data_IF_793297798245
#
_entry.id   IF_793297798245
#
_cell.length_a   1.000
_cell.length_b   1.000
_cell.length_c   1.000
_cell.angle_alpha   90.00
_cell.angle_beta   90.00
_cell.angle_gamma   90.00
#
_symmetry.space_group_name_H-M   'P 1'
#
loop_
_entity.id
_entity.type
_entity.pdbx_description
1 polymer ?
#
# COMPACT_ATOMS: atom_id res chain seq x y z
N UNK A 1 18.06 14.90 -2.12
CA UNK A 1 16.97 15.62 -1.80
C UNK A 1 15.64 16.76 -2.63
N UNK A 2 16.11 17.70 -3.02
CA UNK A 2 15.37 18.60 -3.82
C UNK A 2 14.29 18.18 -4.60
N UNK A 3 14.59 16.99 -4.99
CA UNK A 3 13.67 16.10 -6.24
C UNK A 3 12.74 15.12 -5.40
N UNK A 4 12.97 14.84 -4.56
CA UNK A 4 11.53 14.39 -3.67
C UNK A 4 11.01 15.19 -3.30
N UNK A 5 11.67 16.92 -2.70
CA UNK A 5 10.39 17.95 -2.39
C UNK A 5 10.18 18.31 -3.27
N UNK A 6 10.39 18.40 -4.20
CA UNK A 6 9.40 19.30 -5.40
C UNK A 6 8.55 18.60 -5.38
N UNK A 7 8.55 17.09 -5.86
CA UNK A 7 7.26 16.54 -5.87
C UNK A 7 6.28 15.52 -4.81
N UNK A 8 7.03 15.64 -3.85
CA UNK A 8 6.44 15.10 -2.95
C UNK A 8 6.03 16.07 -1.66
N UNK A 9 5.44 15.89 -0.38
CA UNK A 9 5.42 16.53 0.35
C UNK A 9 6.85 16.32 1.80
N UNK A 10 7.37 14.97 1.52
CA UNK A 10 8.20 14.67 2.30
C UNK A 10 9.76 16.29 2.12
N UNK A 11 10.18 15.93 3.25
CA UNK A 11 10.86 17.38 3.70
C UNK A 11 12.54 16.79 4.18
N UNK A 12 13.71 17.34 3.65
CA UNK A 12 14.74 17.07 4.38
C UNK A 12 15.26 18.35 5.19
N UNK A 13 15.58 18.32 6.42
CA UNK A 13 16.15 19.75 7.15
C UNK A 13 17.37 18.73 8.10
N UNK A 14 18.20 19.65 8.08
CA UNK A 14 19.53 19.30 8.87
C UNK A 14 19.17 18.89 10.27
N UNK A 15 19.51 17.82 10.74
CA UNK A 15 19.17 17.15 12.01
C UNK A 15 19.54 18.04 13.01
N UNK A 16 18.61 18.63 14.29
CA UNK A 16 19.25 19.53 15.39
C UNK A 16 19.32 18.30 16.51
N UNK A 17 20.28 18.95 18.10
CA UNK A 17 20.21 17.84 18.87
C UNK A 17 18.90 17.50 19.37
N UNK A 18 17.78 17.89 19.24
CA UNK A 18 16.44 17.56 19.83
C UNK A 18 15.94 16.37 19.07
N UNK A 19 16.50 16.34 17.60
CA UNK A 19 16.19 15.17 16.77
C UNK A 19 16.53 13.47 17.59
N UNK A 20 15.67 12.52 17.84
CA UNK A 20 15.87 11.41 18.17
C UNK A 20 15.67 10.90 17.16
N UNK A 21 15.63 10.86 15.78
CA UNK A 21 15.32 9.73 14.84
C UNK A 21 15.63 10.84 13.25
N UNK A 22 17.29 10.23 12.73
CA UNK A 22 17.61 11.11 11.83
C UNK A 22 18.53 10.21 10.83
N UNK A 23 18.78 10.88 9.70
CA UNK A 23 20.03 10.38 8.76
C UNK A 23 21.22 10.04 9.28
N UNK A 24 22.08 10.10 9.45
CA UNK A 24 23.52 10.67 8.86
C UNK A 24 23.93 9.58 7.51
N UNK A 25 24.39 10.69 6.74
CA UNK A 25 24.77 10.31 5.67
C UNK A 25 26.44 9.96 5.42
N UNK A 26 26.77 9.44 5.11
CA UNK A 26 28.47 9.41 4.90
C UNK A 26 29.06 7.90 3.91
N UNK A 27 30.30 7.90 4.16
CA UNK A 27 30.87 6.92 2.99
C UNK A 27 30.98 5.73 4.31
N UNK A 28 30.47 4.80 3.73
CA UNK A 28 30.50 3.26 4.00
C UNK A 28 30.87 2.22 2.83
N UNK A 29 31.16 0.69 2.97
CA UNK A 29 31.12 -0.06 2.35
C UNK A 29 30.33 -0.25 1.11
N UNK A 30 29.74 0.87 0.36
CA UNK A 30 29.06 0.48 -1.15
C UNK A 30 27.74 1.33 -0.27
N UNK A 31 26.80 1.29 -1.48
CA UNK A 31 25.34 2.26 -1.41
C UNK A 31 24.36 1.63 -0.85
N UNK A 32 23.81 1.88 -0.03
CA UNK A 32 22.69 1.27 0.77
C UNK A 32 22.12 2.16 2.04
N UNK A 33 20.57 1.75 1.95
CA UNK A 33 19.95 2.23 3.30
C UNK A 33 19.14 1.60 3.99
N UNK A 34 18.84 1.83 5.15
CA UNK A 34 17.80 0.97 6.02
C UNK A 34 16.26 1.73 5.05
N UNK A 35 15.59 0.59 5.33
CA UNK A 35 14.10 0.65 4.76
C UNK A 35 13.13 1.50 5.66
N UNK A 36 12.95 2.73 5.98
CA UNK A 36 12.13 3.72 6.50
C UNK A 36 12.90 3.93 7.97
N UNK A 37 11.94 4.58 8.88
CA UNK A 37 12.83 4.76 10.01
C UNK A 37 12.74 3.87 10.80
N UNK A 38 14.42 3.29 11.26
CA UNK A 38 14.08 2.28 12.16
C UNK A 38 14.57 3.00 13.82
N UNK A 39 14.42 4.33 13.30
CA UNK A 39 14.89 4.73 15.20
C UNK A 39 16.08 4.64 15.42
N UNK A 40 16.64 6.04 16.26
CA UNK A 40 17.37 6.36 16.54
C UNK A 40 18.72 7.43 15.78
N UNK A 41 19.74 7.58 15.23
CA UNK A 41 20.42 7.72 14.18
C UNK A 41 20.79 6.32 13.12
N UNK A 42 20.84 6.59 11.91
CA UNK A 42 20.39 5.42 10.92
C UNK A 42 21.08 5.75 9.95
N UNK A 43 22.29 4.85 9.61
CA UNK A 43 23.32 5.08 8.04
C UNK A 43 22.67 5.73 7.17
N UNK A 44 23.19 5.99 6.00
CA UNK A 44 23.09 5.72 4.96
C UNK A 44 24.28 6.36 3.98
N UNK A 45 24.33 5.15 3.64
CA UNK A 45 25.96 4.75 2.87
C UNK A 45 26.10 5.22 1.34
N UNK A 46 27.30 6.37 1.17
CA UNK A 46 27.37 6.48 -0.26
C UNK A 46 28.63 6.35 -0.37
N UNK A 47 29.37 5.42 -0.73
CA UNK A 47 30.54 5.22 -1.18
C UNK A 47 31.24 6.09 -2.06
N UNK A 48 32.54 6.13 -2.49
CA UNK A 48 32.96 6.85 -3.63
C UNK A 48 32.42 5.92 -4.77
N UNK A 49 31.81 6.78 -5.66
CA UNK A 49 31.16 6.08 -7.05
C UNK A 49 29.70 6.46 -6.75
N UNK A 50 28.96 6.31 -5.76
CA UNK A 50 27.59 6.22 -5.07
C UNK A 50 26.84 7.90 -5.58
N UNK A 51 28.08 8.69 -5.66
CA UNK A 51 27.65 10.04 -5.01
C UNK A 51 27.12 10.60 -6.98
N UNK A 52 26.19 9.83 -7.75
CA UNK A 52 25.57 10.23 -9.01
C UNK A 52 24.04 10.34 -8.30
N UNK A 53 23.61 11.34 -8.73
CA UNK A 53 21.81 11.91 -8.28
C UNK A 53 21.14 10.69 -8.40
N UNK A 54 20.45 9.59 -9.74
CA UNK A 54 20.01 8.26 -9.31
C UNK A 54 20.11 7.31 -8.28
N UNK A 55 21.30 7.26 -7.61
CA UNK A 55 21.55 6.02 -6.93
C UNK A 55 21.34 7.00 -5.06
N UNK A 56 22.05 8.26 -5.55
CA UNK A 56 21.12 8.92 -4.35
C UNK A 56 19.80 9.08 -4.09
N UNK A 57 19.21 9.69 -4.81
CA UNK A 57 17.63 9.75 -4.92
C UNK A 57 17.16 7.65 -4.54
N UNK A 58 17.92 6.92 -5.23
CA UNK A 58 17.71 5.48 -4.75
C UNK A 58 17.71 5.16 -3.36
N UNK A 59 18.70 5.45 -2.32
CA UNK A 59 19.32 5.34 -1.27
C UNK A 59 18.02 6.11 -0.02
N UNK A 60 18.23 7.30 -0.89
CA UNK A 60 16.88 8.22 -0.49
C UNK A 60 15.38 7.38 -0.24
N UNK A 61 15.26 6.51 -1.60
CA UNK A 61 13.81 6.31 -1.22
C UNK A 61 14.08 5.26 -0.50
N UNK A 62 14.82 4.25 0.07
CA UNK A 62 15.18 3.14 0.72
C UNK A 62 14.67 4.02 2.28
N UNK A 63 15.27 5.13 2.61
CA UNK A 63 15.45 5.85 3.97
C UNK A 63 14.11 5.98 3.90
N UNK A 64 13.14 6.42 2.95
CA UNK A 64 11.65 7.35 2.76
C UNK A 64 10.66 6.21 2.58
N UNK A 65 11.39 4.69 2.27
CA UNK A 65 10.57 2.99 3.15
C UNK A 65 10.36 2.48 1.90
N UNK A 66 10.86 2.74 0.69
CA UNK A 66 11.17 1.54 -0.33
C UNK A 66 11.56 0.85 -0.45
N UNK A 67 10.83 -0.76 -0.87
CA UNK A 67 11.79 -1.55 -1.29
C UNK A 67 12.20 -1.51 -2.60
N UNK A 68 12.55 -2.77 -3.32
CA UNK A 68 12.85 -2.36 -4.44
C UNK A 68 11.95 -3.32 -5.46
N UNK A 69 11.61 -2.29 -6.47
CA UNK A 69 10.11 -2.83 -7.26
C UNK A 69 10.27 -4.17 -7.59
N UNK A 70 11.25 -5.10 -7.91
CA UNK A 70 11.51 -6.38 -8.69
C UNK A 70 10.98 -7.56 -7.11
N UNK A 71 11.07 -6.73 -6.06
CA UNK A 71 10.62 -7.30 -5.24
C UNK A 71 9.36 -7.77 -4.53
N UNK A 72 8.11 -6.47 -4.88
CA UNK A 72 6.95 -6.55 -5.15
C UNK A 72 6.07 -8.03 -5.08
N UNK A 73 5.28 -8.29 -4.11
CA UNK A 73 4.36 -9.40 -4.19
C UNK A 73 3.77 -10.06 -5.48
N UNK A 74 3.79 -9.26 -6.16
CA UNK A 74 2.91 -9.18 -7.70
C UNK A 74 4.07 -9.07 -8.69
N UNK A 75 5.53 -9.11 -8.50
CA UNK A 75 6.53 -9.15 -9.36
C UNK A 75 5.83 -10.16 -10.53
N UNK A 76 5.50 -11.13 -10.60
CA UNK A 76 5.66 -12.86 -11.14
C UNK A 76 4.74 -12.14 -12.41
N UNK A 77 3.96 -11.59 -11.93
CA UNK A 77 2.84 -10.67 -13.40
C UNK A 77 3.64 -10.11 -14.76
N UNK A 78 4.80 -9.30 -13.82
CA UNK A 78 5.55 -8.56 -14.51
C UNK A 78 6.82 -9.08 -15.37
N UNK A 79 7.77 -9.64 -14.70
CA UNK A 79 8.71 -10.13 -14.80
C UNK A 79 9.10 -11.56 -14.25
N UNK A 80 10.30 -12.14 -14.95
CA UNK A 80 10.70 -13.47 -14.76
C UNK A 80 12.19 -13.42 -13.95
N UNK A 81 12.54 -14.19 -12.85
CA UNK A 81 13.70 -14.52 -12.13
C UNK A 81 14.21 -15.40 -12.90
N UNK A 82 15.68 -15.21 -13.74
CA UNK A 82 16.17 -16.34 -14.36
C UNK A 82 17.52 -17.05 -13.57
N UNK A 83 16.95 -17.68 -12.34
CA UNK A 83 17.85 -18.14 -11.23
C UNK A 83 19.14 -18.42 -11.67
N UNK A 84 19.18 -19.48 -13.15
CA UNK A 84 19.99 -20.00 -13.48
C UNK A 84 21.43 -19.69 -13.64
N UNK A 85 20.62 -17.96 -14.04
CA UNK A 85 22.45 -16.80 -14.31
C UNK A 85 22.72 -15.99 -13.10
N UNK A 86 22.00 -16.21 -11.84
CA UNK A 86 21.97 -15.46 -10.25
C UNK A 86 23.05 -16.12 -9.96
N UNK A 87 24.00 -15.41 -9.24
CA UNK A 87 24.83 -15.63 -8.30
C UNK A 87 24.18 -16.66 -7.18
N UNK A 88 24.97 -17.94 -7.02
CA UNK A 88 24.10 -18.52 -5.76
C UNK A 88 23.84 -18.25 -4.61
N UNK A 89 25.20 -17.22 -4.12
CA UNK A 89 24.48 -16.42 -2.52
C UNK A 89 23.88 -15.06 -2.92
N UNK A 90 23.63 -14.78 -4.34
CA UNK A 90 22.87 -14.03 -3.99
C UNK A 90 21.37 -13.93 -4.38
N UNK A 91 20.87 -14.97 -4.37
CA UNK A 91 19.28 -15.76 -4.58
C UNK A 91 18.21 -14.53 -3.91
N UNK A 92 18.79 -14.43 -2.55
CA UNK A 92 17.93 -13.50 -1.39
C UNK A 92 17.59 -12.33 -1.85
N UNK A 93 18.71 -11.87 -2.70
CA UNK A 93 18.47 -10.44 -3.37
C UNK A 93 16.79 -10.28 -4.42
N UNK A 94 16.54 -11.29 -4.57
CA UNK A 94 15.04 -11.42 -6.05
C UNK A 94 13.68 -12.27 -5.28
N UNK A 95 13.92 -12.43 -3.44
CA UNK A 95 13.28 -12.52 -2.92
C UNK A 95 11.94 -11.76 -2.98
N UNK A 96 10.71 -12.27 -2.70
CA UNK A 96 9.14 -10.97 -2.78
C UNK A 96 8.98 -10.60 -1.08
N UNK A 97 8.74 -9.63 -1.04
CA UNK A 97 8.34 -8.70 0.27
C UNK A 97 7.06 -9.68 0.42
N UNK A 98 7.05 -10.15 1.81
CA UNK A 98 5.42 -10.30 1.87
C UNK A 98 4.50 -9.90 2.01
N UNK A 99 3.31 -9.84 1.63
CA UNK A 99 2.03 -8.91 1.83
C UNK A 99 1.83 -8.59 2.81
N UNK A 100 1.80 -8.67 4.02
CA UNK A 100 2.05 -8.33 5.63
C UNK A 100 3.26 -7.13 5.61
N UNK A 101 3.99 -6.86 4.67
CA UNK A 101 5.33 -5.83 5.16
C UNK A 101 5.10 -5.28 4.18
N UNK A 102 4.35 -5.17 3.37
CA UNK A 102 4.56 -3.64 1.84
C UNK A 102 3.00 -3.60 1.82
N UNK A 103 2.62 -2.37 1.24
CA UNK A 103 1.29 -1.90 0.59
C UNK A 103 1.54 -1.15 -0.69
N UNK A 104 0.97 -1.72 -1.76
CA UNK A 104 1.11 -0.73 -3.02
C UNK A 104 0.55 0.02 -3.23
N UNK A 105 -0.39 0.48 -2.46
CA UNK A 105 -1.19 1.37 -2.79
C UNK A 105 -2.14 1.80 -3.87
N UNK A 106 -2.16 0.54 -4.43
CA UNK A 106 -2.91 0.10 -5.88
C UNK A 106 -1.91 1.06 -7.30
N UNK A 107 -0.49 1.07 -6.57
CA UNK A 107 -0.33 1.53 -7.89
C UNK A 107 0.51 0.62 -8.34
N UNK A 108 0.25 0.85 -9.88
CA UNK A 108 0.86 -0.32 -10.82
C UNK A 108 2.52 -0.69 -10.85
N UNK A 109 2.63 -1.74 -10.92
CA UNK A 109 3.85 -2.43 -11.47
C UNK A 109 4.87 -1.22 -12.02
N UNK A 110 5.83 -0.93 -11.89
CA UNK A 110 6.72 0.45 -12.65
C UNK A 110 7.90 0.22 -13.39
N UNK A 111 8.06 -0.43 -14.03
CA UNK A 111 9.77 -1.10 -14.90
C UNK A 111 10.67 0.60 -15.12
N UNK A 112 9.91 1.20 -14.86
CA UNK A 112 11.09 2.61 -15.02
C UNK A 112 11.34 3.58 -13.40
N UNK A 113 10.72 2.69 -12.32
CA UNK A 113 11.25 2.78 -11.25
C UNK A 113 12.57 3.09 -10.76
N UNK A 114 12.77 4.09 -9.90
CA UNK A 114 14.22 4.23 -9.36
C UNK A 114 14.57 3.48 -8.85
N UNK A 115 14.10 2.65 -8.23
CA UNK A 115 14.10 1.34 -7.12
C UNK A 115 14.11 -0.18 -8.17
N UNK A 116 14.05 -0.47 -8.98
CA UNK A 116 13.99 -1.30 -9.97
C UNK A 116 15.21 -1.63 -10.46
N UNK A 117 15.94 -3.22 -10.02
CA UNK A 117 16.89 -3.53 -10.67
C UNK A 117 17.09 -3.76 -11.70
N UNK A 118 18.53 -3.58 -12.42
CA UNK A 118 18.95 -3.79 -13.64
C UNK A 118 18.88 -4.98 -14.31
N UNK A 119 18.52 -5.39 -14.82
CA UNK A 119 18.30 -6.74 -15.93
C UNK A 119 19.89 -7.70 -15.82
N UNK A 120 20.69 -7.33 -15.44
CA UNK A 120 22.49 -8.41 -15.13
C UNK A 120 21.88 -8.28 -14.14
N UNK A 121 21.62 -7.70 -12.78
CA UNK A 121 21.85 -7.80 -11.78
C UNK A 121 22.63 -8.90 -10.87
N UNK A 122 23.69 -9.11 -10.19
CA UNK A 122 24.16 -10.46 -9.42
C UNK A 122 24.19 -11.63 -10.37
N UNK A 123 24.43 -11.32 -11.88
CA UNK A 123 24.42 -12.16 -12.72
C UNK A 123 26.14 -13.13 -12.70
N UNK A 124 26.01 -14.58 -12.29
CA UNK A 124 27.39 -14.82 -12.56
C UNK A 124 27.98 -15.28 -13.99
N UNK A 125 27.28 -15.07 -14.85
CA UNK A 125 27.64 -14.77 -16.37
C UNK A 125 27.54 -14.04 -17.31
N UNK A 126 27.50 -12.81 -16.47
CA UNK A 126 26.77 -11.51 -17.31
C UNK A 126 25.59 -12.10 -18.22
N UNK A 127 24.74 -12.75 -18.15
CA UNK A 127 23.69 -13.11 -18.94
C UNK A 127 22.31 -12.26 -17.86
N UNK A 128 21.01 -12.40 -18.37
CA UNK A 128 19.96 -11.79 -18.25
C UNK A 128 19.88 -12.26 -16.63
N UNK A 129 19.74 -11.86 -15.18
CA UNK A 129 18.75 -12.41 -14.56
C UNK A 129 17.62 -12.12 -13.90
N UNK A 130 17.07 -10.16 -14.42
CA UNK A 130 15.51 -10.48 -14.82
C UNK A 130 15.24 -9.99 -16.08
N UNK A 131 14.27 -11.27 -16.58
CA UNK A 131 13.42 -11.24 -17.85
C UNK A 131 11.99 -10.17 -17.59
N UNK A 132 11.88 -9.13 -18.54
CA UNK A 132 10.58 -8.39 -18.32
C UNK A 132 9.54 -9.17 -19.19
N UNK A 133 8.27 -9.22 -19.02
CA UNK A 133 6.94 -10.05 -19.59
C UNK A 133 6.54 -9.05 -21.02
N UNK A 134 6.88 -7.85 -20.83
CA UNK A 134 6.77 -6.89 -21.81
C UNK A 134 8.52 -6.53 -22.26
N UNK A 135 8.57 -7.05 -23.73
CA UNK A 135 9.93 -7.06 -23.82
C UNK A 135 10.20 -5.23 -24.10
N UNK A 136 9.47 -4.50 -24.43
CA UNK A 136 9.97 -3.03 -24.98
C UNK A 136 10.25 -2.48 -23.34
N UNK A 137 10.29 -2.81 -22.60
CA UNK A 137 10.60 -2.89 -20.68
C UNK A 137 12.28 -3.24 -20.95
N UNK A 138 12.52 -4.52 -21.60
CA UNK A 138 13.73 -5.02 -21.26
C UNK A 138 15.24 -3.99 -20.54
N UNK A 139 15.35 -3.00 -21.46
CA UNK A 139 16.37 -2.13 -21.80
C UNK A 139 15.69 -0.83 -20.69
N UNK A 140 14.76 -0.78 -19.92
CA UNK A 140 14.25 0.14 -19.97
C UNK A 140 15.12 0.19 -17.49
N UNK A 141 14.38 -1.35 -17.08
CA UNK A 141 14.88 -1.58 -16.27
C UNK A 141 16.28 -1.01 -15.62
N UNK A 142 16.29 -1.04 -14.52
CA UNK A 142 17.63 -0.55 -13.96
C UNK A 142 18.16 0.85 -14.50
N UNK A 143 17.87 1.47 -15.33
CA UNK A 143 18.17 2.94 -16.26
C UNK A 143 17.78 4.22 -15.46
N UNK A 144 16.92 4.18 -14.59
CA UNK A 144 16.12 5.46 -14.54
C UNK A 144 17.28 6.44 -13.93
N UNK A 145 17.09 7.62 -14.50
CA UNK A 145 17.62 8.97 -13.56
C UNK A 145 17.13 9.96 -12.70
N UNK A 146 16.15 9.61 -11.85
CA UNK A 146 15.44 10.54 -10.79
C UNK A 146 13.98 9.57 -10.42
N UNK A 147 13.65 10.08 -9.95
CA UNK A 147 12.08 9.18 -9.37
C UNK A 147 11.21 8.95 -10.45
N UNK A 148 10.48 8.24 -10.68
CA UNK A 148 9.33 7.94 -12.13
C UNK A 148 8.49 8.31 -11.52
N UNK A 149 7.49 8.61 -12.60
CA UNK A 149 5.71 8.91 -12.30
C UNK A 149 5.29 8.31 -10.90
N UNK A 150 5.43 7.26 -11.12
CA UNK A 150 4.76 5.82 -9.92
C UNK A 150 5.31 5.94 -8.43
N UNK A 151 7.22 6.35 -8.91
CA UNK A 151 7.48 6.34 -7.60
C UNK A 151 6.95 7.67 -6.60
N UNK A 152 6.87 8.87 -7.48
CA UNK A 152 6.09 10.03 -6.90
C UNK A 152 4.50 9.61 -6.57
N UNK A 153 3.96 9.01 -7.12
CA UNK A 153 2.51 8.63 -6.80
C UNK A 153 2.57 7.77 -5.35
N UNK A 154 3.33 6.90 -5.52
CA UNK A 154 3.31 6.19 -4.62
C UNK A 154 3.58 6.35 -3.22
N UNK A 155 4.81 7.92 -3.48
CA UNK A 155 5.19 8.44 -1.99
C UNK A 155 3.78 9.24 -1.85
N UNK A 156 3.65 10.11 -2.85
CA UNK A 156 2.56 11.04 -2.27
C UNK A 156 1.18 10.33 -1.69
N UNK A 157 1.02 8.93 -1.62
CA UNK A 157 0.33 8.23 -1.27
C UNK A 157 0.38 7.66 -0.12
N UNK A 158 1.41 7.29 -0.08
CA UNK A 158 2.00 6.99 1.39
C UNK A 158 2.66 7.80 2.44
N UNK A 159 2.86 9.13 2.43
CA UNK A 159 2.95 10.36 2.79
C UNK A 159 1.40 11.31 3.40
N UNK A 160 -0.03 10.88 2.65
CA UNK A 160 -0.86 11.39 3.20
C UNK A 160 -0.97 12.71 2.30
N UNK A 161 0.33 13.10 0.93
CA UNK A 161 0.68 14.22 1.26
C UNK A 161 -0.57 15.52 0.10
N UNK A 162 -2.08 14.58 0.11
CA UNK A 162 -3.03 15.28 -0.40
C UNK A 162 -4.05 15.43 0.95
N UNK A 163 -3.40 15.56 2.18
CA UNK A 163 -4.20 15.84 3.32
C UNK A 163 -4.47 17.01 3.57
N UNK A 164 -5.37 17.51 3.74
CA UNK A 164 -6.42 18.95 3.61
C UNK A 164 -6.82 19.39 2.48
N UNK A 165 -6.30 18.77 1.36
CA UNK A 165 -7.42 19.03 -0.22
C UNK A 165 -8.59 18.78 -0.08
N UNK A 166 -9.07 19.22 -1.07
CA UNK A 166 -10.02 19.24 -1.67
C UNK A 166 -10.09 17.80 -2.58
N UNK A 167 -11.14 16.73 -2.42
CA UNK A 167 -11.56 15.88 -3.03
C UNK A 167 -11.81 16.02 -4.52
N UNK A 168 -10.74 15.77 -5.33
CA UNK A 168 -11.05 15.82 -6.73
C UNK A 168 -10.44 14.93 -7.48
N UNK A 169 -11.43 14.31 -9.17
CA UNK A 169 -10.78 13.25 -9.47
C UNK A 169 -9.64 13.82 -10.81
N UNK A 170 -8.64 13.72 -10.13
CA UNK A 170 -7.35 13.41 -11.42
C UNK A 170 -7.67 12.38 -12.64
N UNK A 171 -7.46 13.19 -13.62
CA UNK A 171 -7.73 12.09 -14.94
C UNK A 171 -6.83 10.94 -15.11
N UNK A 172 -6.87 10.04 -15.75
CA UNK A 172 -6.15 8.97 -15.87
C UNK A 172 -5.59 8.21 -14.86
N UNK A 173 -4.26 8.11 -14.48
CA UNK A 173 -3.44 7.69 -13.42
C UNK A 173 -2.80 9.29 -12.69
N UNK A 174 -3.30 9.70 -12.71
CA UNK A 174 -3.36 11.20 -11.71
C UNK A 174 -3.62 11.10 -10.44
N UNK A 175 -2.76 12.01 -9.79
CA UNK A 175 -3.00 11.99 -7.72
C UNK A 175 -2.95 13.11 -7.56
N UNK A 176 -3.95 13.41 -6.29
CA UNK A 176 -3.63 14.83 -5.83
C UNK A 176 -2.45 15.08 -5.13
N UNK A 177 -1.67 16.09 -5.29
CA UNK A 177 -0.44 16.66 -4.93
C UNK A 177 -0.21 17.27 -3.92
N UNK A 178 0.94 17.53 -3.05
CA UNK A 178 0.93 19.08 -1.83
C UNK A 178 0.57 19.81 -2.16
N UNK A 179 0.57 20.04 -2.93
CA UNK A 179 -0.19 21.80 -3.89
C UNK A 179 -1.49 21.73 -4.25
N UNK A 180 -2.43 20.62 -3.79
CA UNK A 180 -3.97 20.30 -4.12
C UNK A 180 -4.14 20.50 -5.68
N UNK A 181 -2.98 20.10 -6.29
CA UNK A 181 -3.16 20.15 -7.46
C UNK A 181 -3.29 18.55 -8.18
N UNK A 182 -3.98 18.65 -9.23
CA UNK A 182 -3.64 17.05 -10.51
C UNK A 182 -2.19 17.10 -10.74
N UNK A 183 -1.72 16.25 -10.41
CA UNK A 183 -1.10 15.59 -11.15
C UNK A 183 -0.52 14.93 -12.27
N UNK A 184 -0.01 14.22 -13.19
CA UNK A 184 -0.66 13.57 -14.58
C UNK A 184 0.73 13.02 -14.69
N UNK A 185 0.99 12.00 -15.08
CA UNK A 185 2.06 11.31 -16.10
C UNK A 185 2.79 12.26 -17.29
N UNK A 186 3.99 12.79 -17.12
CA UNK A 186 4.33 13.74 -18.07
C UNK A 186 4.54 13.19 -19.50
N UNK A 187 5.26 13.58 -20.64
CA UNK A 187 5.67 13.35 -21.85
C UNK A 187 7.55 13.11 -22.00
N UNK A 188 7.67 13.07 -22.64
CA UNK A 188 9.33 12.75 -23.18
C UNK A 188 10.41 13.95 -22.32
N UNK A 189 9.79 15.11 -22.37
CA UNK A 189 10.38 15.85 -21.39
C UNK A 189 10.22 16.24 -19.93
N UNK A 190 9.13 15.82 -19.66
CA UNK A 190 8.84 16.23 -17.81
C UNK A 190 8.39 14.62 -17.36
N UNK A 191 8.78 13.93 -16.21
CA UNK A 191 8.69 12.62 -15.52
C UNK A 191 7.06 12.94 -15.33
N UNK A 192 6.33 14.06 -14.64
CA UNK A 192 5.11 14.58 -14.55
C UNK A 192 4.74 16.07 -14.93
N UNK A 193 3.35 15.93 -15.23
CA UNK A 193 3.02 17.48 -15.23
C UNK A 193 1.48 17.55 -14.98
N UNK A 194 1.02 19.20 -14.37
CA UNK A 194 0.37 19.23 -13.90
C UNK A 194 -1.25 19.00 -14.74
N UNK A 195 -2.23 18.93 -14.46
CA UNK A 195 -3.43 18.57 -15.50
C UNK A 195 -4.60 18.87 -14.60
N UNK A 196 -5.78 19.05 -15.43
CA UNK A 196 -6.85 19.43 -15.05
C UNK A 196 -7.69 18.62 -14.34
N UNK A 197 -8.47 18.83 -13.17
CA UNK A 197 -9.43 18.00 -12.24
C UNK A 197 -10.14 17.83 -13.07
N UNK A 198 -10.98 16.64 -13.27
CA UNK A 198 -12.19 16.77 -14.03
C UNK A 198 -13.33 17.03 -12.48
N UNK A 199 -13.91 18.06 -12.81
CA UNK A 199 -15.11 18.80 -11.93
C UNK A 199 -15.66 18.14 -11.50
N UNK A 200 -15.06 17.30 -10.48
CA UNK A 200 -16.59 16.89 -9.41
C UNK A 200 -17.68 17.39 -9.15
N UNK A 201 -18.66 18.01 -10.02
CA UNK A 201 -20.07 18.65 -9.05
C UNK A 201 -20.00 18.60 -8.08
N UNK A 202 -19.66 19.35 -7.09
CA UNK A 202 -19.80 19.25 -5.64
C UNK A 202 -21.75 19.22 -5.73
N UNK A 203 -22.33 18.11 -5.41
CA UNK A 203 -24.30 18.66 -5.01
C UNK A 203 -24.39 16.84 -4.46
N UNK A 204 -24.55 17.12 -3.57
CA UNK A 204 -25.90 17.49 -2.76
C UNK A 204 -25.54 18.58 -1.55
N UNK A 205 -25.43 19.59 -1.44
CA UNK A 205 -26.66 20.60 -0.47
C UNK A 205 -27.55 21.66 -1.39
N UNK A 206 -28.44 20.57 -0.84
CA UNK A 206 -29.62 21.80 -1.56
C UNK A 206 -30.91 20.90 -0.96
N UNK A 207 -31.51 20.84 -0.03
CA UNK A 207 -33.10 20.23 -0.28
C UNK A 207 -33.93 20.93 -1.20
N UNK A 208 -34.54 20.11 -1.78
CA UNK A 208 -36.18 20.56 -2.43
C UNK A 208 -37.37 20.09 -1.73
N UNK A 209 -37.97 20.99 -1.32
CA UNK A 209 -39.68 20.66 -0.67
C UNK A 209 -39.80 20.13 -2.42
N UNK A 210 -40.74 18.99 -1.90
CA UNK A 210 -41.37 17.97 -3.45
C UNK A 210 -42.35 17.86 -2.28
N UNK A 211 -43.97 18.43 -3.06
CA UNK A 211 -45.42 17.97 -2.48
C UNK A 211 -45.32 16.86 -2.87
N UNK A 212 -45.98 15.97 -1.61
CA UNK A 212 -46.29 14.56 -1.95
C UNK A 212 -47.43 14.07 -2.90
N UNK A 213 -47.93 13.44 -3.18
CA UNK A 213 -48.87 12.64 -4.31
C UNK A 213 -49.02 11.52 -3.24
N UNK A 214 -50.52 10.72 -2.27
CA UNK A 214 -50.19 10.28 -1.78
C UNK A 214 -50.13 8.42 -2.20
N UNK A 215 -49.02 7.91 -2.07
CA UNK A 215 -49.18 6.32 -2.44
C UNK A 215 -49.39 5.40 -1.21
N UNK A 216 -50.00 4.20 -1.38
CA UNK A 216 -50.38 3.42 0.13
C UNK A 216 -48.94 3.04 0.80
N UNK A 217 -48.88 3.35 2.24
CA UNK A 217 -48.07 2.62 3.10
C UNK A 217 -47.63 1.43 2.59
N UNK A 218 -46.45 0.57 2.43
CA UNK A 218 -45.40 -0.69 2.45
C UNK A 218 -46.04 -0.91 3.99
N UNK A 219 -46.46 -1.66 4.71
CA UNK A 219 -46.36 -2.55 5.68
C UNK A 219 -44.72 -2.48 6.15
N UNK A 220 -44.42 -1.87 7.21
CA UNK A 220 -42.85 -2.18 7.47
C UNK A 220 -42.77 -3.69 8.18
N UNK A 221 -42.19 -4.93 8.38
CA UNK A 221 -42.19 -6.00 9.37
C UNK A 221 -41.22 -6.00 10.34
N UNK A 222 -41.81 -6.51 11.38
CA UNK A 222 -41.26 -5.61 12.56
C UNK A 222 -40.03 -6.63 12.71
N UNK A 223 -39.37 -5.68 13.53
CA UNK A 223 -37.73 -6.48 13.90
C UNK A 223 -37.68 -7.76 14.20
N UNK A 224 -37.16 -8.21 13.55
CA UNK A 224 -36.45 -9.87 13.88
C UNK A 224 -35.75 -9.98 14.88
N UNK A 225 -35.85 -10.59 15.91
CA UNK A 225 -34.96 -11.26 17.10
C UNK A 225 -33.53 -11.30 17.05
N UNK A 226 -32.46 -10.97 17.83
CA UNK A 226 -31.06 -10.81 17.29
C UNK A 226 -30.13 -12.13 17.55
N UNK A 227 -29.72 -12.59 16.78
CA UNK A 227 -28.96 -14.23 17.05
C UNK A 227 -28.12 -14.01 17.95
N UNK A 228 -27.76 -15.20 18.45
CA UNK A 228 -27.04 -15.40 19.87
C UNK A 228 -25.99 -16.07 19.71
N UNK A 229 -24.68 -15.66 20.33
CA UNK A 229 -23.35 -16.29 20.21
C UNK A 229 -23.53 -18.09 20.65
N UNK A 230 -23.19 -18.55 19.50
CA UNK A 230 -23.57 -20.31 19.37
C UNK A 230 -22.52 -21.13 18.83
N UNK A 231 -22.47 -22.35 19.08
CA UNK A 231 -21.48 -23.12 18.18
C UNK A 231 -22.06 -23.87 17.05
N UNK A 232 -21.43 -23.37 16.06
CA UNK A 232 -22.26 -24.02 14.58
C UNK A 232 -21.87 -25.58 14.29
N UNK A 233 -20.75 -25.99 14.52
CA UNK A 233 -20.10 -26.78 14.42
C UNK A 233 -20.45 -28.32 15.73
N UNK A 234 -20.95 -29.42 15.16
CA UNK A 234 -21.09 -30.65 16.08
C UNK A 234 -20.02 -30.96 16.60
N UNK A 235 -19.15 -30.83 16.25
CA UNK A 235 -17.74 -31.45 17.30
C UNK A 235 -16.90 -30.58 17.52
N UNK A 236 -17.26 -29.18 18.18
CA UNK A 236 -16.61 -28.00 19.14
C UNK A 236 -16.04 -28.51 20.27
N UNK A 237 -16.57 -29.22 20.97
CA UNK A 237 -16.40 -29.70 22.06
C UNK A 237 -14.78 -30.67 21.71
N UNK A 238 -15.41 -31.22 20.59
CA UNK A 238 -13.73 -32.29 19.99
C UNK A 238 -12.57 -31.13 19.89
N UNK A 239 -13.11 -29.99 19.02
CA UNK A 239 -11.72 -29.35 18.68
C UNK A 239 -11.71 -28.70 19.56
N UNK A 240 -12.27 -28.51 20.79
CA UNK A 240 -11.49 -27.14 21.79
C UNK A 240 -10.73 -28.20 22.63
N UNK A 241 -10.62 -29.68 23.06
CA UNK A 241 -9.48 -30.59 23.70
C UNK A 241 -8.58 -30.52 22.72
N UNK A 242 -8.65 -30.55 21.79
CA UNK A 242 -6.95 -30.67 20.44
C UNK A 242 -6.53 -29.39 20.28
N UNK A 243 -6.75 -28.03 21.44
CA UNK A 243 -6.45 -27.02 21.15
C UNK A 243 -6.20 -26.65 19.72
N UNK A 244 -7.22 -26.94 18.71
CA UNK A 244 -7.11 -26.37 17.40
C UNK A 244 -8.02 -24.79 17.37
N UNK A 245 -8.74 -24.46 18.62
CA UNK A 245 -8.86 -22.99 18.93
C UNK A 245 -7.79 -21.85 18.76
N UNK A 246 -6.14 -22.37 19.36
CA UNK A 246 -4.81 -21.97 19.59
C UNK A 246 -4.44 -21.67 18.01
N UNK A 247 -4.88 -22.83 16.99
CA UNK A 247 -4.37 -22.36 15.52
C UNK A 247 -5.02 -22.32 14.36
N UNK A 248 -6.13 -22.58 14.40
CA UNK A 248 -7.13 -22.85 13.56
C UNK A 248 -8.38 -21.84 13.72
N UNK A 249 -8.47 -20.83 12.74
CA UNK A 249 -9.62 -19.53 12.82
C UNK A 249 -10.75 -20.21 12.39
N UNK A 250 -10.62 -20.75 11.47
CA UNK A 250 -12.25 -21.96 11.55
C UNK A 250 -12.33 -22.58 12.23
N UNK A 251 -12.38 -22.90 12.83
CA UNK A 251 -12.31 -23.94 14.36
C UNK A 251 -13.03 -22.16 15.32
N UNK A 252 -12.67 -21.38 15.25
CA UNK A 252 -12.85 -20.37 15.96
C UNK A 252 -14.14 -19.75 15.84
N UNK A 253 -14.37 -19.28 14.77
CA UNK A 253 -15.57 -19.31 13.46
C UNK A 253 -16.74 -19.98 13.83
N UNK A 254 -16.29 -21.29 13.59
CA UNK A 254 -17.70 -22.23 13.68
C UNK A 254 -17.85 -22.58 15.30
N UNK A 255 -16.88 -22.27 15.96
CA UNK A 255 -16.73 -23.15 17.61
C UNK A 255 -16.37 -21.42 18.58
N UNK A 256 -17.25 -20.60 18.72
CA UNK A 256 -16.77 -19.30 19.33
C UNK A 256 -16.96 -19.16 20.81
N UNK A 257 -18.28 -20.41 21.42
CA UNK A 257 -18.69 -20.83 22.35
C UNK A 257 -17.46 -21.66 23.22
N UNK A 258 -17.23 -22.49 22.28
CA UNK A 258 -16.56 -24.10 22.60
C UNK A 258 -15.04 -23.65 22.90
N UNK A 259 -14.67 -22.06 21.75
CA UNK A 259 -13.33 -21.54 21.62
C UNK A 259 -13.01 -20.46 23.11
N UNK A 260 -14.04 -19.95 23.43
CA UNK A 260 -14.25 -18.32 24.40
C UNK A 260 -13.96 -17.43 23.41
N UNK A 261 -14.18 -17.65 22.68
CA UNK A 261 -14.33 -16.05 21.35
C UNK A 261 -15.65 -15.30 21.42
N UNK A 262 -16.64 -15.65 22.23
CA UNK A 262 -17.67 -15.04 22.12
C UNK A 262 -17.45 -13.26 22.33
N UNK A 263 -17.79 -12.20 21.51
CA UNK A 263 -17.12 -10.53 21.74
C UNK A 263 -18.13 -9.98 22.87
N UNK A 264 -17.83 -9.37 23.85
CA UNK A 264 -18.59 -8.53 24.69
C UNK A 264 -18.84 -7.51 23.70
N UNK A 265 -20.15 -7.16 23.53
CA UNK A 265 -20.89 -5.67 22.25
C UNK A 265 -20.04 -5.57 20.94
N UNK A 266 -21.20 -5.72 20.27
CA UNK A 266 -20.82 -5.37 18.84
C UNK A 266 -20.90 -4.49 18.64
N UNK A 267 -19.61 -3.34 17.93
CA UNK A 267 -19.93 -2.49 17.94
C UNK A 267 -18.91 -1.70 16.51
N UNK A 268 -18.86 -1.06 16.10
CA UNK A 268 -17.68 0.01 14.31
C UNK A 268 -17.29 0.26 15.01
N UNK A 269 -15.44 0.72 14.91
CA UNK A 269 -14.24 0.90 15.70
C UNK A 269 -13.17 1.42 14.47
N UNK A 270 -14.14 1.14 13.31
CA UNK A 270 -13.29 2.36 12.40
C UNK A 270 -14.29 3.51 11.91
N UNK A 271 -13.59 4.66 11.62
CA UNK A 271 -14.44 6.14 11.56
C UNK A 271 -15.54 5.95 9.88
N UNK A 272 -15.16 4.96 9.48
CA UNK A 272 -15.24 5.02 7.60
C UNK A 272 -15.75 3.51 7.71
N UNK A 273 -16.47 2.95 8.42
CA UNK A 273 -17.16 1.85 7.96
C UNK A 273 -18.03 2.05 6.87
N UNK A 274 -19.14 3.13 7.24
CA UNK A 274 -19.91 3.35 5.86
C UNK A 274 -19.37 3.36 4.23
N UNK A 275 -18.39 3.99 4.13
CA UNK A 275 -17.69 4.21 2.64
C UNK A 275 -17.14 2.72 2.34
N UNK A 276 -16.29 2.08 3.35
CA UNK A 276 -15.86 1.03 3.53
C UNK A 276 -17.24 -0.29 2.67
N UNK A 277 -18.16 -0.02 3.12
CA UNK A 277 -19.50 -0.85 3.07
C UNK A 277 -19.69 -0.82 1.51
N UNK A 278 -20.06 0.83 1.47
CA UNK A 278 -20.39 1.18 0.39
C UNK A 278 -19.81 0.65 -1.09
N UNK A 279 -18.15 0.63 -0.69
CA UNK A 279 -17.40 0.02 -2.04
C UNK A 279 -17.45 -1.63 -2.06
N UNK A 280 -18.52 -2.27 -1.15
CA UNK A 280 -18.33 -3.49 -0.99
C UNK A 280 -16.83 -4.28 -0.68
N UNK A 281 -16.57 -3.99 1.02
CA UNK A 281 -15.69 -4.29 1.34
C UNK A 281 -16.15 -5.41 2.17
N UNK A 282 -17.41 -5.61 2.45
CA UNK A 282 -18.05 -6.35 3.37
C UNK A 282 -18.15 -8.09 3.14
N UNK A 283 -17.91 -7.62 1.66
CA UNK A 283 -17.46 -9.09 1.13
C UNK A 283 -16.06 -9.57 0.64
N UNK A 284 -15.65 -8.42 0.44
CA UNK A 284 -13.90 -8.71 0.11
C UNK A 284 -12.60 -9.08 0.84
N UNK A 285 -13.15 -8.10 2.03
CA UNK A 285 -12.50 -7.93 3.05
C UNK A 285 -13.09 -8.56 4.08
N UNK A 286 -13.43 -9.74 4.33
CA UNK A 286 -14.31 -10.04 5.73
C UNK A 286 -13.57 -10.12 6.88
N UNK A 287 -12.28 -10.56 6.66
CA UNK A 287 -11.42 -10.66 8.02
C UNK A 287 -12.16 -9.33 8.66
N UNK A 288 -11.30 -8.17 7.63
CA UNK A 288 -10.74 -6.43 8.19
C UNK A 288 -12.42 -6.05 8.78
N UNK A 289 -13.33 -6.07 7.61
CA UNK A 289 -14.25 -6.01 8.39
C UNK A 289 -15.21 -6.06 9.31
N UNK A 290 -14.89 -7.54 10.04
CA UNK A 290 -15.96 -8.05 10.90
C UNK A 290 -14.95 -7.60 12.04
N UNK A 291 -13.53 -7.23 11.98
CA UNK A 291 -12.75 -6.57 13.20
C UNK A 291 -13.21 -4.98 13.00
N UNK A 292 -13.10 -4.51 12.22
CA UNK A 292 -12.95 -2.75 12.56
C UNK A 292 -14.16 -2.12 12.17
N UNK A 293 -15.66 -3.04 11.36
CA UNK A 293 -16.28 -2.70 10.92
C UNK A 293 -18.17 -3.87 11.14
N UNK A 294 -17.98 -4.62 12.16
CA UNK A 294 -18.50 -5.55 12.51
C UNK A 294 -20.15 -4.99 12.31
N UNK A 295 -20.53 -3.92 12.80
CA UNK A 295 -21.80 -3.60 12.60
C UNK A 295 -22.29 -3.01 11.42
N UNK A 296 -21.52 -2.26 10.89
CA UNK A 296 -21.74 -1.34 9.22
C UNK A 296 -21.86 -2.35 8.46
N UNK A 297 -21.07 -3.77 8.46
CA UNK A 297 -21.16 -4.96 7.16
C UNK A 297 -22.22 -6.18 8.04
N UNK A 298 -23.21 -5.84 8.64
CA UNK A 298 -24.10 -6.91 9.66
C UNK A 298 -23.26 -7.97 9.69
N UNK A 299 -21.81 -7.84 10.38
CA UNK A 299 -21.46 -9.05 10.62
C UNK A 299 -21.30 -9.30 12.17
N UNK A 300 -22.04 -8.51 12.79
CA UNK A 300 -22.58 -8.26 14.04
C UNK A 300 -23.59 -9.59 14.24
N UNK A 301 -23.27 -10.49 14.87
CA UNK A 301 -24.23 -11.70 14.92
C UNK A 301 -24.34 -11.79 16.41
N UNK A 302 -24.88 -11.46 17.23
CA UNK A 302 -25.36 -11.41 18.63
C UNK A 302 -25.22 -12.57 19.30
#
# INVERSE_FOLDING_TARGET
>A
MEEWETYTCVRFRKASNEDVNFLVIGSGDGCYSYIGMNGGAQFLSLAPGCVLKPIVVHELGHAVGFFHEQSRPDRDDYITIVTENVESNKLSNFEKIPLSSVDTFRVPYDYTSVMHYGSTYFSKNGLTTIRTKNPSFQDVIGNSKGLSFMDIKLANLMYTCQEGCPFVKCPEQGFIGQDCNCWCPGDSSTVVTRCEASKVISRVSSTPEVIRPRTPNPILPEPTPEPACVDTDEICQYYSKLRLCQTRYDVRASCPVSCGSCPEMCRDRHLQCEELRYFGYCEILQDYMAYSCPLTCNLCYL
#
